data_IF_891653247015
#
_entry.id   IF_891653247015
#
_cell.length_a   1.000
_cell.length_b   1.000
_cell.length_c   1.000
_cell.angle_alpha   90.00
_cell.angle_beta   90.00
_cell.angle_gamma   90.00
#
_symmetry.space_group_name_H-M   'P 1'
#
loop_
_entity.id
_entity.type
_entity.pdbx_description
1 polymer ?
#
# COMPACT_ATOMS: atom_id res chain seq x y z
N UNK A 1 2.63 -36.52 16.98
CA UNK A 1 3.47 -37.27 16.33
C UNK A 1 2.59 -36.78 14.58
N UNK A 2 2.72 -35.51 14.56
CA UNK A 2 1.76 -35.33 12.76
C UNK A 2 2.60 -36.46 11.62
N UNK A 3 1.88 -37.36 11.16
CA UNK A 3 2.93 -37.92 10.23
C UNK A 3 2.38 -37.19 8.79
N UNK A 4 3.84 -36.53 8.01
CA UNK A 4 3.86 -36.34 6.53
C UNK A 4 3.16 -37.16 5.93
N UNK A 5 2.33 -37.00 4.88
CA UNK A 5 2.03 -37.68 3.52
C UNK A 5 2.89 -37.32 2.39
N UNK A 6 3.55 -38.28 2.21
CA UNK A 6 4.03 -38.02 1.03
C UNK A 6 3.41 -37.97 -0.04
N UNK A 7 3.46 -36.38 -1.08
CA UNK A 7 2.84 -36.23 -2.53
C UNK A 7 3.77 -37.37 -3.28
N UNK A 8 4.42 -38.44 -3.53
CA UNK A 8 4.48 -39.16 -4.44
C UNK A 8 3.77 -38.71 -5.65
N UNK A 9 4.15 -37.76 -6.76
CA UNK A 9 3.56 -37.52 -8.12
C UNK A 9 4.04 -39.19 -9.44
N UNK A 10 2.28 -38.89 -9.08
CA UNK A 10 2.36 -39.33 -11.33
C UNK A 10 0.74 -39.53 -11.19
N UNK A 11 -0.05 -38.84 -12.01
CA UNK A 11 -0.97 -39.05 -12.60
C UNK A 11 -1.15 -40.45 -13.55
N UNK A 12 -1.94 -41.69 -13.46
CA UNK A 12 -2.04 -42.25 -14.34
C UNK A 12 -2.85 -41.43 -15.46
N UNK A 13 -2.76 -41.93 -16.34
CA UNK A 13 -4.18 -40.76 -17.44
C UNK A 13 -5.41 -41.84 -17.43
N UNK A 14 -6.40 -42.07 -17.43
CA UNK A 14 -7.54 -41.68 -17.86
C UNK A 14 -8.57 -41.14 -18.16
N UNK A 15 -8.99 -41.19 -19.55
CA UNK A 15 -9.66 -40.13 -20.10
C UNK A 15 -11.38 -40.02 -19.91
N UNK A 16 -11.30 -38.64 -19.48
CA UNK A 16 -12.82 -38.35 -19.38
C UNK A 16 -13.00 -36.86 -19.43
N UNK A 17 -13.57 -36.37 -20.15
CA UNK A 17 -13.90 -34.53 -19.94
C UNK A 17 -13.11 -33.78 -19.23
N UNK A 18 -12.33 -32.35 -20.05
CA UNK A 18 -10.97 -32.17 -20.00
C UNK A 18 -12.32 -30.73 -19.13
N UNK A 19 -12.63 -30.89 -17.84
CA UNK A 19 -12.08 -29.82 -16.83
C UNK A 19 -10.53 -30.00 -16.25
N UNK A 20 -10.23 -28.45 -16.92
CA UNK A 20 -8.72 -28.50 -16.56
C UNK A 20 -9.05 -27.81 -14.51
N UNK A 21 -8.97 -28.84 -13.90
CA UNK A 21 -8.45 -28.75 -12.38
C UNK A 21 -7.03 -28.21 -12.34
N UNK A 22 -6.63 -27.40 -12.26
CA UNK A 22 -5.60 -26.31 -12.21
C UNK A 22 -4.97 -26.78 -10.88
N UNK A 23 -4.78 -27.41 -10.34
CA UNK A 23 -4.78 -27.56 -8.42
C UNK A 23 -3.62 -27.10 -8.42
N UNK A 24 -3.08 -25.43 -8.03
CA UNK A 24 -2.26 -25.14 -7.83
C UNK A 24 -1.76 -25.23 -6.30
N UNK A 25 -0.75 -25.95 -6.17
CA UNK A 25 -0.04 -26.21 -5.25
C UNK A 25 0.72 -24.80 -4.19
N UNK A 26 -0.36 -24.19 -4.21
CA UNK A 26 0.05 -22.52 -3.82
C UNK A 26 -0.46 -22.65 -2.64
N UNK A 27 0.98 -22.27 -1.54
CA UNK A 27 0.80 -22.59 0.31
C UNK A 27 0.25 -21.43 0.75
N UNK A 28 0.36 -20.11 -0.09
CA UNK A 28 -0.24 -18.98 0.36
C UNK A 28 -1.88 -18.36 -0.68
N UNK A 29 -2.98 -17.85 -0.07
CA UNK A 29 -3.58 -17.45 -1.12
C UNK A 29 -3.14 -15.63 -0.93
N UNK A 30 -3.35 -15.43 -2.80
CA UNK A 30 -3.35 -13.89 -3.32
C UNK A 30 -4.35 -13.22 -2.53
N UNK A 31 -3.65 -11.79 -1.98
CA UNK A 31 -4.77 -11.00 -1.61
C UNK A 31 -5.64 -10.13 -2.77
N UNK A 32 -6.49 -10.08 -2.79
CA UNK A 32 -7.41 -9.51 -3.64
C UNK A 32 -8.47 -8.74 -3.06
N UNK A 33 -9.10 -7.63 -4.23
CA UNK A 33 -9.93 -6.62 -3.68
C UNK A 33 -9.40 -5.73 -2.91
N UNK A 34 -10.13 -4.89 -1.59
CA UNK A 34 -9.57 -4.15 -0.96
C UNK A 34 -8.63 -4.69 0.06
N UNK A 35 -8.10 -6.15 0.68
CA UNK A 35 -7.05 -6.50 1.06
C UNK A 35 -5.60 -5.87 -0.06
N UNK A 36 -5.80 -5.96 -1.21
CA UNK A 36 -4.01 -6.06 -2.22
C UNK A 36 -4.29 -4.42 -1.97
N UNK A 37 -5.09 -3.94 -1.87
CA UNK A 37 -5.08 -1.65 -2.21
C UNK A 37 -5.26 -1.32 -1.14
N UNK A 38 -5.44 -2.39 0.25
CA UNK A 38 -4.50 -1.66 1.06
C UNK A 38 -3.11 -1.97 1.68
N UNK A 39 -2.89 -3.06 1.40
CA UNK A 39 -1.40 -3.64 1.36
C UNK A 39 -0.45 -2.35 0.50
N UNK A 40 -0.86 -2.31 -0.89
CA UNK A 40 -0.49 -1.78 -1.91
C UNK A 40 0.03 -0.12 -1.88
N UNK A 41 -1.42 0.69 -0.81
CA UNK A 41 -1.24 1.95 -0.97
C UNK A 41 -0.31 2.44 -0.79
N UNK A 42 0.64 3.97 -1.25
CA UNK A 42 1.64 4.39 -1.51
C UNK A 42 1.40 5.03 0.43
N UNK A 43 2.55 4.88 1.16
CA UNK A 43 2.73 5.25 2.55
C UNK A 43 4.00 5.93 2.86
N UNK A 44 4.09 7.00 3.83
CA UNK A 44 5.73 7.83 4.60
C UNK A 44 6.05 6.59 5.07
N UNK A 45 7.34 5.59 4.66
CA UNK A 45 7.72 4.77 5.43
C UNK A 45 8.67 5.60 6.07
N UNK A 46 9.47 6.45 5.82
CA UNK A 46 10.38 7.18 6.70
C UNK A 46 10.35 7.80 7.44
N UNK A 47 10.45 7.54 8.80
CA UNK A 47 10.12 8.88 9.90
C UNK A 47 10.50 9.95 9.58
N UNK A 48 12.00 10.81 8.93
CA UNK A 48 12.26 11.97 8.38
C UNK A 48 10.98 12.66 7.67
N UNK A 49 10.60 11.57 6.64
CA UNK A 49 9.77 12.37 5.90
C UNK A 49 8.12 12.99 6.56
N UNK A 50 8.22 11.56 7.91
CA UNK A 50 7.09 11.92 8.52
C UNK A 50 6.89 13.17 9.08
N UNK A 51 8.20 13.71 9.63
CA UNK A 51 8.48 14.90 10.76
C UNK A 51 8.68 16.22 10.15
N UNK A 52 8.95 16.38 8.63
CA UNK A 52 8.57 17.25 7.96
C UNK A 52 7.50 18.32 8.27
N UNK A 53 7.65 19.36 8.50
CA UNK A 53 6.88 20.15 8.68
C UNK A 53 6.78 21.38 7.82
N UNK A 54 6.02 22.10 8.15
CA UNK A 54 5.57 23.97 7.21
C UNK A 54 7.45 24.77 7.56
N UNK A 55 7.49 24.96 6.25
CA UNK A 55 8.76 26.17 6.47
C UNK A 55 8.22 27.04 7.50
N UNK A 56 9.57 27.39 8.44
CA UNK A 56 8.90 28.58 9.06
C UNK A 56 9.47 29.66 8.30
N UNK A 57 8.91 30.65 8.30
CA UNK A 57 9.44 32.61 7.30
C UNK A 57 9.54 32.98 8.65
N UNK A 58 10.61 34.25 8.76
CA UNK A 58 10.49 35.50 9.44
C UNK A 58 9.54 36.64 9.44
N UNK A 59 8.74 36.89 10.49
CA UNK A 59 7.87 37.59 10.43
C UNK A 59 8.04 39.04 9.33
N UNK A 60 7.28 39.33 8.73
CA UNK A 60 7.45 40.84 7.95
C UNK A 60 7.53 41.81 8.44
N UNK A 61 8.12 42.79 8.30
CA UNK A 61 7.80 44.31 9.00
C UNK A 61 6.69 44.63 9.05
N UNK A 62 5.99 44.92 9.98
CA UNK A 62 4.67 45.75 9.79
C UNK A 62 4.45 47.06 8.96
N UNK A 63 3.84 46.99 7.89
CA UNK A 63 3.46 47.67 6.42
C UNK A 63 3.22 48.98 7.24
N UNK A 64 3.41 49.78 6.09
CA UNK A 64 3.23 51.22 6.63
C UNK A 64 1.31 51.45 5.90
N UNK A 65 0.92 52.26 6.82
CA UNK A 65 -0.64 52.67 6.64
C UNK A 65 -1.15 52.79 5.03
N UNK A 66 -1.86 52.30 4.94
CA UNK A 66 -2.48 52.02 3.66
C UNK A 66 -2.81 53.79 3.00
N UNK A 67 -3.80 54.50 4.29
CA UNK A 67 -4.14 55.80 3.89
C UNK A 67 -3.61 56.35 5.30
N UNK A 68 -3.38 57.77 5.22
CA UNK A 68 -3.14 59.05 6.02
C UNK A 68 -3.89 59.85 6.00
N UNK A 69 -5.05 60.35 6.87
CA UNK A 69 -6.13 61.31 6.68
C UNK A 69 -5.47 62.67 6.99
N UNK A 70 -4.96 63.51 6.48
CA UNK A 70 -5.13 64.78 6.49
C UNK A 70 -5.77 65.67 6.85
N UNK A 71 -6.47 65.95 7.97
CA UNK A 71 -6.74 67.06 8.29
C UNK A 71 -6.25 68.34 7.94
N UNK A 72 -7.10 69.03 7.46
CA UNK A 72 -6.56 70.59 7.07
C UNK A 72 -7.36 71.58 8.12
#
# INVERSE_FOLDING_TARGET
MFVALRCTGAPLVSSSSSSREVTTCATHPQFKGAKKMAHRRPKKRNPSDRRHGPAQYPEQPAPPAEYVVVSQ
#
